data_IF_162084980862
#
_entry.id   IF_162084980862
#
_cell.length_a   1.000
_cell.length_b   1.000
_cell.length_c   1.000
_cell.angle_alpha   90.00
_cell.angle_beta   90.00
_cell.angle_gamma   90.00
#
_symmetry.space_group_name_H-M   'P 1'
#
loop_
_entity.id
_entity.type
_entity.pdbx_description
1 polymer ?
#
# COMPACT_ATOMS: atom_id res chain seq x y z
N UNK A 1 8.23 -32.13 34.94
CA UNK A 1 7.06 -31.40 34.07
C UNK A 1 7.49 -31.53 32.93
N UNK A 2 6.47 -32.74 32.00
CA UNK A 2 6.55 -33.29 31.00
C UNK A 2 6.83 -32.61 29.79
N UNK A 3 7.95 -31.43 29.29
CA UNK A 3 8.50 -31.11 28.03
C UNK A 3 8.91 -32.32 27.71
N UNK A 4 7.99 -32.92 27.00
CA UNK A 4 8.03 -33.89 25.13
C UNK A 4 8.27 -33.20 23.96
N UNK A 5 9.33 -33.44 23.19
CA UNK A 5 9.55 -32.34 22.04
C UNK A 5 7.96 -31.77 21.33
N UNK A 6 7.01 -32.64 21.05
CA UNK A 6 5.98 -32.36 20.74
C UNK A 6 5.35 -31.48 21.64
N UNK A 7 5.35 -31.52 22.67
CA UNK A 7 4.35 -30.38 23.45
C UNK A 7 5.21 -29.00 23.29
N UNK A 8 5.92 -28.59 23.19
CA UNK A 8 7.06 -27.70 23.34
C UNK A 8 6.43 -26.86 21.57
N UNK A 9 6.51 -27.58 20.38
CA UNK A 9 6.05 -27.29 19.36
C UNK A 9 4.80 -27.07 19.04
N UNK A 10 4.21 -27.46 19.66
CA UNK A 10 2.50 -26.88 19.79
C UNK A 10 2.25 -25.87 20.63
N UNK A 11 2.67 -25.76 22.01
CA UNK A 11 2.82 -24.46 22.28
C UNK A 11 3.47 -22.73 22.06
N UNK A 12 4.28 -22.95 20.95
CA UNK A 12 5.14 -22.59 20.21
C UNK A 12 3.72 -21.86 19.00
N UNK A 13 3.18 -22.91 18.53
CA UNK A 13 2.36 -22.61 17.25
C UNK A 13 1.17 -21.75 17.89
N UNK A 14 0.68 -22.35 18.72
CA UNK A 14 -0.60 -21.76 19.78
C UNK A 14 -0.13 -20.56 20.22
N UNK A 15 1.07 -20.03 20.36
CA UNK A 15 1.32 -18.81 21.17
C UNK A 15 1.46 -18.05 19.78
N UNK A 16 2.36 -18.16 18.34
CA UNK A 16 2.42 -17.12 17.35
C UNK A 16 0.55 -17.20 16.56
N UNK A 17 -0.08 -18.25 17.15
CA UNK A 17 -1.76 -18.28 16.20
C UNK A 17 -2.15 -17.26 17.19
N UNK A 18 -1.70 -16.16 18.42
CA UNK A 18 -2.57 -15.70 19.31
C UNK A 18 -2.20 -14.22 18.72
N UNK A 19 -1.53 -13.81 17.74
CA UNK A 19 -1.37 -12.44 17.00
C UNK A 19 -2.60 -12.13 16.67
N UNK A 20 -2.86 -11.10 17.11
CA UNK A 20 -4.12 -10.54 16.79
C UNK A 20 -4.36 -10.09 15.06
N UNK A 21 -5.07 -10.54 14.65
CA UNK A 21 -5.33 -10.09 12.80
C UNK A 21 -5.20 -8.69 12.73
N UNK A 22 -6.28 -8.33 13.70
CA UNK A 22 -5.93 -6.46 13.61
C UNK A 22 -5.31 -5.77 13.42
N UNK A 23 -3.82 -6.72 14.07
CA UNK A 23 -2.76 -6.23 14.10
C UNK A 23 -1.56 -6.16 12.55
N UNK A 24 -1.45 -7.37 12.37
CA UNK A 24 -1.31 -7.85 11.17
C UNK A 24 -2.01 -6.95 9.79
N UNK A 25 -3.46 -6.98 9.80
CA UNK A 25 -4.11 -5.81 8.64
C UNK A 25 -3.29 -4.31 8.74
N UNK A 26 -3.51 -3.63 9.62
CA UNK A 26 -2.82 -2.68 10.23
C UNK A 26 -1.35 -2.34 9.89
N UNK A 27 -0.23 -3.47 9.98
CA UNK A 27 0.71 -3.19 9.15
C UNK A 27 0.32 -3.29 7.71
N UNK A 28 0.14 -4.60 7.50
CA UNK A 28 0.08 -4.57 5.89
C UNK A 28 -0.08 -3.48 5.24
N UNK A 29 -1.50 -2.54 5.59
CA UNK A 29 -1.89 -0.85 5.51
C UNK A 29 -0.67 0.22 5.42
N UNK A 30 -0.16 0.24 6.59
CA UNK A 30 0.60 0.90 7.02
C UNK A 30 1.85 0.46 5.90
N UNK A 31 2.35 -0.64 5.61
CA UNK A 31 3.69 -0.81 5.03
C UNK A 31 3.30 -0.56 3.24
N UNK A 32 2.05 -1.26 2.63
CA UNK A 32 1.78 -0.22 1.53
C UNK A 32 1.58 0.80 1.34
N UNK A 33 1.07 1.37 2.51
CA UNK A 33 0.76 2.96 2.06
C UNK A 33 2.12 3.68 2.05
N UNK A 34 2.82 3.13 2.80
CA UNK A 34 4.27 3.49 2.37
C UNK A 34 5.09 3.64 1.93
N UNK A 35 5.09 2.29 0.71
CA UNK A 35 5.58 1.82 -0.67
C UNK A 35 4.95 2.48 -1.62
N UNK A 36 3.71 3.48 -1.99
CA UNK A 36 3.03 4.08 -3.01
C UNK A 36 3.27 5.57 -2.68
N UNK A 37 3.51 5.84 -1.08
CA UNK A 37 3.37 7.48 -0.74
C UNK A 37 4.54 7.64 -0.97
N UNK A 38 5.92 6.67 -0.27
CA UNK A 38 7.13 7.38 -1.05
C UNK A 38 7.33 7.39 -2.41
N UNK A 39 6.69 6.54 -3.60
CA UNK A 39 6.78 6.57 -4.85
C UNK A 39 5.97 7.91 -5.04
N UNK A 40 5.20 8.02 -4.55
CA UNK A 40 4.14 9.25 -5.18
C UNK A 40 4.91 10.78 -4.53
N UNK A 41 5.85 10.68 -3.59
CA UNK A 41 6.72 11.64 -3.02
C UNK A 41 7.89 11.94 -4.38
N UNK A 42 8.00 11.00 -4.87
CA UNK A 42 9.41 11.17 -5.90
C UNK A 42 8.35 12.08 -7.72
N UNK A 43 7.32 12.01 -7.73
CA UNK A 43 6.39 12.24 -8.92
C UNK A 43 6.20 13.75 -8.64
N UNK A 44 6.07 14.55 -7.19
CA UNK A 44 5.73 15.51 -7.03
C UNK A 44 6.63 16.47 -6.37
N UNK A 45 7.03 17.69 -6.81
CA UNK A 45 7.39 18.66 -5.67
C UNK A 45 6.53 19.64 -5.28
N UNK A 46 7.38 20.63 -4.46
CA UNK A 46 6.47 21.82 -3.89
C UNK A 46 5.28 21.13 -2.56
N UNK A 47 5.48 19.89 -2.41
CA UNK A 47 4.91 19.54 -1.60
C UNK A 47 5.30 17.99 -0.76
N UNK A 48 5.99 17.34 -0.13
CA UNK A 48 6.74 16.47 0.92
C UNK A 48 5.92 16.45 2.18
N UNK A 49 5.99 15.15 2.44
CA UNK A 49 5.31 14.19 3.92
C UNK A 49 6.23 13.25 3.85
N UNK A 50 7.16 13.23 4.98
CA UNK A 50 7.46 11.96 4.91
C UNK A 50 7.57 11.30 7.05
N UNK A 51 6.70 11.01 7.34
CA UNK A 51 6.82 10.50 8.13
C UNK A 51 7.60 9.76 8.94
N UNK A 52 8.60 9.05 8.45
CA UNK A 52 9.80 8.05 9.06
C UNK A 52 10.96 9.51 9.07
N UNK A 53 11.48 10.07 7.77
CA UNK A 53 12.31 11.15 8.20
C UNK A 53 12.04 12.45 8.61
N UNK A 54 10.56 12.62 9.15
CA UNK A 54 10.22 13.90 9.54
C UNK A 54 10.51 15.21 8.76
N UNK A 55 10.26 14.79 7.54
CA UNK A 55 10.10 16.29 6.76
C UNK A 55 8.74 16.61 6.23
N UNK A 56 8.34 17.95 6.30
CA UNK A 56 7.10 18.34 6.25
C UNK A 56 7.43 19.36 5.15
N UNK A 57 6.93 20.08 3.80
CA UNK A 57 7.30 20.56 3.08
C UNK A 57 5.55 20.95 2.54
N UNK A 58 4.55 21.87 2.92
CA UNK A 58 3.65 22.06 2.65
C UNK A 58 3.35 23.25 1.51
N UNK A 59 3.85 23.38 0.40
CA UNK A 59 4.15 23.76 -1.06
C UNK A 59 2.74 23.52 -1.26
N UNK A 60 2.56 24.42 -2.56
CA UNK A 60 2.26 24.23 -3.64
C UNK A 60 2.05 22.63 -4.33
N UNK A 61 1.60 21.83 -4.40
CA UNK A 61 1.97 20.52 -5.00
C UNK A 61 2.11 20.70 -6.60
N UNK A 62 2.74 20.09 -7.11
CA UNK A 62 3.13 19.94 -8.70
C UNK A 62 3.90 18.69 -9.50
N UNK A 63 3.48 18.35 -10.41
CA UNK A 63 4.43 17.35 -11.02
C UNK A 63 6.14 17.68 -10.84
N UNK A 64 6.58 16.83 -10.88
CA UNK A 64 7.96 16.89 -10.60
C UNK A 64 8.26 16.97 -12.43
N UNK A 65 9.58 18.08 -12.79
CA UNK A 65 10.00 18.17 -14.07
C UNK A 65 10.66 17.10 -14.45
N UNK A 66 11.09 15.75 -13.81
CA UNK A 66 11.44 14.46 -13.87
C UNK A 66 9.99 13.98 -14.82
N UNK A 67 9.04 14.03 -13.76
CA UNK A 67 7.77 12.91 -14.00
C UNK A 67 7.76 12.70 -15.28
N UNK A 68 7.27 14.18 -16.04
CA UNK A 68 6.64 13.37 -17.51
C UNK A 68 7.72 12.87 -18.07
N UNK A 69 8.76 13.44 -18.57
CA UNK A 69 10.04 12.51 -18.90
C UNK A 69 10.12 11.04 -18.69
N UNK A 70 10.01 10.61 -17.52
CA UNK A 70 10.00 9.52 -17.13
C UNK A 70 8.48 8.44 -17.82
N UNK A 71 7.24 9.18 -18.01
CA UNK A 71 6.83 8.29 -18.49
C UNK A 71 6.26 8.07 -19.92
N UNK A 72 7.53 9.47 -20.64
CA UNK A 72 7.63 9.16 -22.03
C UNK A 72 8.50 8.41 -22.66
N UNK A 73 9.80 7.62 -21.50
CA UNK A 73 10.50 7.03 -21.75
C UNK A 73 10.79 5.77 -20.96
N UNK A 74 10.31 5.55 -20.00
CA UNK A 74 10.60 4.44 -19.25
C UNK A 74 9.24 3.89 -18.89
N UNK A 75 8.27 4.48 -17.96
CA UNK A 75 6.87 4.21 -17.88
C UNK A 75 6.09 4.06 -18.84
N UNK A 76 6.16 3.36 -19.76
CA UNK A 76 5.27 2.75 -21.14
C UNK A 76 4.18 2.29 -20.25
N UNK A 77 2.75 3.05 -19.83
CA UNK A 77 1.24 2.66 -19.58
C UNK A 77 0.71 2.43 -20.96
N UNK A 78 0.00 1.24 -21.21
CA UNK A 78 -0.50 1.28 -22.49
C UNK A 78 -2.18 1.90 -22.51
N UNK A 79 -2.41 2.19 -23.32
CA UNK A 79 -3.95 3.10 -23.31
C UNK A 79 -3.77 4.26 -23.09
N UNK A 80 -2.92 5.06 -22.20
CA UNK A 80 -3.16 6.23 -21.63
C UNK A 80 -1.55 7.12 -22.33
N UNK A 81 -1.71 8.38 -22.96
CA UNK A 81 -0.70 9.39 -22.86
C UNK A 81 0.00 9.69 -22.10
N UNK A 82 1.58 9.75 -22.18
CA UNK A 82 2.59 10.37 -20.86
C UNK A 82 2.13 10.82 -19.96
N UNK A 83 1.13 12.33 -20.32
CA UNK A 83 0.34 13.43 -19.47
C UNK A 83 -0.52 12.92 -18.82
N UNK A 84 -1.34 11.99 -19.40
CA UNK A 84 -2.44 11.67 -18.34
C UNK A 84 -2.24 10.54 -17.30
N UNK A 85 -1.35 9.59 -18.16
CA UNK A 85 -0.50 8.53 -16.96
C UNK A 85 -0.16 9.34 -16.20
N UNK A 86 1.09 10.42 -16.15
CA UNK A 86 1.66 10.38 -14.97
C UNK A 86 1.06 11.41 -14.10
N UNK A 87 -0.01 11.80 -14.25
CA UNK A 87 -1.03 12.76 -13.14
C UNK A 87 -1.83 11.48 -12.65
N UNK A 88 -2.83 10.73 -13.11
CA UNK A 88 -3.23 9.67 -12.46
C UNK A 88 -2.17 8.92 -11.61
N UNK A 89 -1.00 8.59 -11.78
CA UNK A 89 -0.03 7.91 -11.45
C UNK A 89 0.58 8.61 -10.17
N UNK A 90 0.88 9.47 -10.31
CA UNK A 90 0.95 10.54 -9.10
C UNK A 90 -0.63 11.16 -7.92
N UNK A 91 -1.44 10.82 -8.31
CA UNK A 91 -2.48 11.25 -7.43
C UNK A 91 -3.07 9.56 -6.86
N UNK A 92 -3.14 8.99 -7.98
CA UNK A 92 -3.38 7.99 -7.04
C UNK A 92 -2.05 7.44 -6.08
N UNK A 93 -1.13 7.40 -6.13
CA UNK A 93 0.44 6.88 -5.61
C UNK A 93 0.10 7.71 -4.11
N UNK A 94 -0.16 8.64 -3.91
CA UNK A 94 -1.08 9.36 -2.96
C UNK A 94 -2.58 9.69 -2.22
N UNK A 95 -3.60 9.35 -3.19
CA UNK A 95 -4.45 9.39 -2.56
C UNK A 95 -5.23 8.02 -2.16
N UNK A 96 -5.04 6.62 -2.87
CA UNK A 96 -5.39 5.62 -1.98
C UNK A 96 -4.04 5.26 -0.83
N UNK A 97 -3.15 5.20 -0.92
CA UNK A 97 -1.94 5.49 0.35
C UNK A 97 -2.79 6.06 1.60
N UNK A 98 -3.05 7.35 1.10
CA UNK A 98 -3.58 7.86 2.29
C UNK A 98 -4.70 7.11 3.17
N UNK A 99 -5.57 6.67 2.10
CA UNK A 99 -7.39 5.87 2.36
C UNK A 99 -6.72 4.35 3.38
N UNK A 100 -6.08 4.17 1.96
CA UNK A 100 -5.88 2.74 3.10
C UNK A 100 -5.17 2.80 4.12
N UNK A 101 -4.33 3.47 4.33
CA UNK A 101 -3.48 3.58 5.85
C UNK A 101 -4.62 4.12 6.82
N UNK A 102 -5.54 4.74 6.57
CA UNK A 102 -6.48 5.72 7.87
C UNK A 102 -7.72 4.07 7.91
N UNK A 103 -7.48 3.31 6.70
CA UNK A 103 -8.54 2.31 6.83
C UNK A 103 -9.82 2.61 6.49
N UNK A 104 -9.90 3.72 5.19
CA UNK A 104 -11.23 4.03 4.99
C UNK A 104 -11.55 3.16 3.25
N UNK A 105 -12.73 2.67 2.85
CA UNK A 105 -12.69 2.41 1.68
C UNK A 105 -11.54 0.83 1.59
N UNK A 106 -11.55 0.23 2.68
CA UNK A 106 -9.97 -0.26 2.52
C UNK A 106 -9.89 -1.72 1.33
N UNK A 107 -11.11 -2.03 1.14
CA UNK A 107 -10.97 -3.15 0.16
C UNK A 107 -11.14 -2.60 -1.19
N UNK A 108 -11.51 -1.34 -1.35
CA UNK A 108 -11.65 -0.50 -2.46
C UNK A 108 -10.51 -0.04 -2.56
N UNK A 109 -9.48 0.55 -1.92
CA UNK A 109 -8.12 1.16 -1.75
C UNK A 109 -7.19 -0.12 -2.35
N UNK A 110 -7.90 -1.41 -1.60
CA UNK A 110 -6.63 -2.04 -1.71
C UNK A 110 -7.31 -3.01 -3.61
N UNK A 111 -8.10 -2.70 -4.08
CA UNK A 111 -8.40 -3.23 -5.21
C UNK A 111 -7.09 -1.82 -6.53
N UNK A 112 -8.06 -1.34 -5.90
CA UNK A 112 -7.53 0.24 -7.01
C UNK A 112 -5.70 0.25 -6.81
N UNK A 113 -4.84 0.13 -5.58
CA UNK A 113 -3.11 -0.17 -5.51
C UNK A 113 -3.03 -2.04 -6.30
N UNK A 114 -3.66 -2.78 -6.00
CA UNK A 114 -3.53 -3.89 -7.10
C UNK A 114 -3.34 -3.67 -8.30
N UNK A 115 -4.40 -3.13 -8.84
CA UNK A 115 -4.51 -2.88 -10.19
C UNK A 115 -3.01 -1.78 -10.65
N UNK A 116 -2.60 -0.87 -9.80
CA UNK A 116 -1.50 -0.22 -9.85
C UNK A 116 -0.23 -1.25 -10.49
N UNK A 117 -0.16 -2.00 -8.73
CA UNK A 117 0.62 -2.88 -9.11
C UNK A 117 0.94 -4.28 -10.17
N UNK A 118 -0.23 -4.32 -10.49
CA UNK A 118 -0.16 -5.61 -11.66
C UNK A 118 0.53 -3.94 -13.14
N UNK A 119 -0.17 -3.04 -13.42
CA UNK A 119 -0.05 -2.16 -14.36
C UNK A 119 1.63 -2.33 -14.44
N UNK A 120 2.55 -1.76 -13.05
CA UNK A 120 3.98 -2.14 -12.99
C UNK A 120 4.68 -3.06 -12.99
N UNK A 121 4.42 -4.09 -12.48
CA UNK A 121 4.59 -5.53 -12.88
C UNK A 121 4.05 -6.02 -14.11
N UNK A 122 3.51 -5.53 -15.17
CA UNK A 122 3.30 -5.99 -16.46
C UNK A 122 3.96 -5.27 -17.50
N UNK A 123 4.28 -3.88 -17.17
CA UNK A 123 4.64 -2.26 -18.39
C UNK A 123 5.48 -1.81 -17.85
N UNK A 124 6.13 -1.46 -16.40
CA UNK A 124 6.76 -1.24 -16.09
C UNK A 124 8.30 -1.71 -15.56
N UNK A 125 8.02 -2.85 -14.47
CA UNK A 125 9.40 -3.40 -14.34
C UNK A 125 9.02 -5.23 -14.28
N UNK A 126 9.04 -5.76 -15.55
CA UNK A 126 8.81 -7.01 -15.50
C UNK A 126 9.60 -8.09 -14.10
N UNK A 127 10.57 -7.63 -14.02
CA UNK A 127 11.58 -8.34 -13.77
C UNK A 127 12.05 -8.24 -11.99
N UNK A 128 10.09 -7.86 -11.45
CA UNK A 128 10.65 -6.88 -9.82
C UNK A 128 9.71 -7.53 -9.36
N UNK A 129 9.20 -9.13 -9.30
CA UNK A 129 8.15 -9.87 -9.54
C UNK A 129 8.35 -9.93 -7.42
N UNK A 130 9.66 -10.44 -7.22
CA UNK A 130 9.32 -10.43 -5.52
C UNK A 130 8.96 -9.65 -4.79
N UNK A 131 9.45 -8.51 -5.31
CA UNK A 131 9.28 -7.27 -4.74
C UNK A 131 7.51 -6.64 -4.81
N UNK A 132 6.91 -6.98 -6.31
CA UNK A 132 5.63 -6.65 -6.16
C UNK A 132 4.69 -7.92 -6.00
N UNK A 133 4.98 -9.18 -5.62
CA UNK A 133 4.22 -10.25 -5.41
C UNK A 133 3.79 -9.90 -3.50
N UNK A 134 5.11 -9.25 -2.75
CA UNK A 134 4.97 -8.87 -1.67
C UNK A 134 3.88 -8.16 -1.54
N UNK A 135 3.66 -7.11 -2.25
CA UNK A 135 2.84 -6.07 -1.97
C UNK A 135 1.39 -6.61 -2.62
N UNK A 136 1.21 -7.59 -3.89
CA UNK A 136 0.13 -8.24 -4.25
C UNK A 136 -0.62 -9.02 -3.25
N UNK A 137 0.21 -9.86 -2.11
CA UNK A 137 -0.21 -11.07 -1.42
C UNK A 137 -0.66 -9.84 0.20
N UNK A 138 0.29 -8.76 0.29
CA UNK A 138 -0.67 -8.01 1.42
C UNK A 138 -2.06 -7.22 1.54
N UNK A 139 -1.87 -6.92 0.00
CA UNK A 139 -3.16 -6.13 -0.81
C UNK A 139 -4.44 -7.22 -0.64
N UNK A 140 -3.89 -8.53 -1.06
CA UNK A 140 -5.40 -9.44 -1.22
C UNK A 140 -5.42 -10.01 0.35
N UNK A 141 -4.40 -10.21 0.96
CA UNK A 141 -5.55 -10.33 2.43
C UNK A 141 -5.88 -8.92 2.73
N UNK A 142 -6.03 -7.74 2.58
CA UNK A 142 -6.75 -6.40 3.00
C UNK A 142 -8.35 -6.39 2.05
N UNK A 143 -7.94 -7.04 1.07
CA UNK A 143 -9.34 -7.91 0.18
C UNK A 143 -9.89 -8.58 0.56
N UNK A 144 -9.59 -9.75 1.10
CA UNK A 144 -9.89 -10.85 1.89
C UNK A 144 -10.56 -11.14 3.03
N UNK A 145 -10.23 -10.30 3.95
CA UNK A 145 -9.73 -10.52 5.44
C UNK A 145 -10.40 -8.95 5.56
N UNK A 146 -10.47 -7.85 5.59
CA UNK A 146 -10.44 -6.46 6.09
C UNK A 146 -9.74 -5.88 6.77
N UNK A 147 -10.01 -4.79 6.79
CA UNK A 147 -9.46 -3.79 7.88
C UNK A 147 -8.75 -3.79 9.07
N UNK A 148 -9.04 -4.89 9.53
CA UNK A 148 -8.78 -5.21 11.21
C UNK A 148 -9.97 -4.10 12.04
N UNK A 149 -9.50 -3.61 13.63
CA UNK A 149 -10.18 -3.11 14.14
C UNK A 149 -9.80 -1.68 14.09
N UNK A 150 -8.59 -1.31 13.49
CA UNK A 150 -8.16 0.00 13.98
C UNK A 150 -8.16 0.68 12.68
N UNK A 151 -9.37 0.97 12.30
CA UNK A 151 -9.78 1.76 11.00
C UNK A 151 -10.62 2.72 11.18
N UNK A 152 -11.21 3.20 10.18
CA UNK A 152 -12.53 4.11 9.82
C UNK A 152 -13.49 3.16 9.56
N UNK A 153 -13.40 2.35 8.50
CA UNK A 153 -14.22 1.24 8.05
C UNK A 153 -14.64 0.26 9.57
N UNK A 154 -14.25 -0.20 10.70
CA UNK A 154 -14.29 -0.88 11.32
C UNK A 154 -15.77 0.30 12.26
N UNK A 155 -14.84 1.33 12.68
CA UNK A 155 -16.03 2.07 13.67
C UNK A 155 -17.81 2.91 12.70
N UNK A 156 -16.88 2.68 11.48
CA UNK A 156 -18.07 2.91 10.72
C UNK A 156 -18.97 1.80 11.04
N UNK A 157 -18.84 0.35 10.53
CA UNK A 157 -19.64 -0.71 10.45
C UNK A 157 -19.89 -0.57 12.16
N UNK A 158 -19.33 -0.54 13.13
CA UNK A 158 -20.07 -0.26 14.63
C UNK A 158 -20.93 0.71 14.81
N UNK A 159 -21.05 1.42 14.00
CA UNK A 159 -21.94 2.58 14.31
C UNK A 159 -23.31 2.64 13.38
N UNK A 160 -23.43 1.66 12.10
CA UNK A 160 -24.45 0.91 11.67
C UNK A 160 -24.39 -0.90 11.60
N UNK A 161 -23.98 -1.30 12.54
CA UNK A 161 -24.59 -2.45 13.09
C UNK A 161 -25.27 -2.53 14.00
#
# INVERSE_FOLDING_TARGET
>A
MNTSPPCLIKWVIQVFEQIPYSLIAFLARFSIAAVFWKSGQTKVEGFAIDLVSGTFQLGEPRLSASTLPLFRSEYHVPLLSPEIAAHMAAFAEHFFPALILMGFATRFSALALIGMTLTIQLFVYPDAYPTHGTWLALLLLLVAKGPGRLSIDHLIARRYR
#
